data_IF_548982311572
#
_entry.id   IF_548982311572
#
_cell.length_a   1.000
_cell.length_b   1.000
_cell.length_c   1.000
_cell.angle_alpha   90.00
_cell.angle_beta   90.00
_cell.angle_gamma   90.00
#
_symmetry.space_group_name_H-M   'P 1'
#
loop_
_entity.id
_entity.type
_entity.pdbx_description
1 polymer ?
#
# COMPACT_ATOMS: atom_id res chain seq x y z
N UNK A 1 14.50 1.05 16.76
CA UNK A 1 13.31 0.32 16.82
C UNK A 1 13.27 0.35 14.65
N UNK A 2 12.85 -0.77 14.54
CA UNK A 2 12.76 -1.25 13.11
C UNK A 2 11.67 -0.88 12.72
N UNK A 3 11.74 -0.34 11.39
CA UNK A 3 9.71 0.03 10.80
C UNK A 3 8.94 -1.31 10.65
N UNK A 4 9.47 -2.31 10.52
CA UNK A 4 9.19 -3.97 10.36
C UNK A 4 8.59 -4.02 11.59
N UNK A 5 8.46 -3.54 12.91
CA UNK A 5 8.12 -3.70 14.21
C UNK A 5 7.26 -2.55 14.53
N UNK A 6 6.63 -2.17 13.54
CA UNK A 6 5.53 -0.73 13.80
C UNK A 6 4.39 -1.55 13.88
N UNK A 7 3.14 -1.17 14.54
CA UNK A 7 1.61 -2.27 14.44
C UNK A 7 1.21 -2.26 13.46
N UNK A 8 1.36 -1.39 12.37
CA UNK A 8 0.74 -1.82 11.38
C UNK A 8 1.61 -2.63 10.53
N UNK A 9 2.74 -2.88 10.58
CA UNK A 9 2.96 -3.67 9.60
C UNK A 9 3.26 -5.26 10.56
N UNK A 10 2.80 -4.83 11.59
CA UNK A 10 2.59 -6.53 12.21
C UNK A 10 1.14 -6.79 12.03
N UNK A 11 0.17 -5.89 12.02
CA UNK A 11 -0.73 -6.34 11.45
C UNK A 11 -1.28 -6.80 9.92
N UNK A 12 0.03 -6.23 9.00
CA UNK A 12 0.14 -6.25 7.96
C UNK A 12 0.18 -7.77 7.44
N UNK A 13 1.06 -8.80 8.41
CA UNK A 13 1.49 -10.04 7.83
C UNK A 13 0.40 -10.87 8.60
N UNK A 14 -0.49 -10.28 8.62
CA UNK A 14 -1.67 -11.72 8.99
C UNK A 14 -2.48 -11.38 7.48
N UNK A 15 -2.06 -10.82 6.58
CA UNK A 15 -2.75 -11.04 5.23
C UNK A 15 -1.35 -11.49 4.49
N UNK A 16 -0.61 -12.12 4.85
CA UNK A 16 0.34 -13.10 4.18
C UNK A 16 -0.38 -14.06 3.55
N UNK A 17 -0.10 -14.05 1.84
CA UNK A 17 -0.85 -15.81 1.06
C UNK A 17 -1.99 -15.45 0.99
N UNK A 18 -2.77 -14.59 1.80
CA UNK A 18 -4.59 -14.19 1.28
C UNK A 18 -4.90 -13.37 0.94
N UNK A 19 -4.02 -12.39 -0.08
CA UNK A 19 -4.49 -11.29 -1.12
C UNK A 19 -3.25 -12.08 -2.12
N UNK A 20 -4.09 -11.13 -3.44
CA UNK A 20 -3.42 -11.61 -5.00
C UNK A 20 -1.86 -10.72 -4.76
N UNK A 21 -0.78 -11.09 -4.42
CA UNK A 21 0.23 -10.59 -4.45
C UNK A 21 0.91 -9.81 -5.67
N UNK A 22 0.07 -10.32 -7.24
CA UNK A 22 0.76 -9.82 -8.50
C UNK A 22 -0.25 -8.39 -8.35
N UNK A 23 -1.69 -8.42 -8.11
CA UNK A 23 -2.59 -7.50 -8.27
C UNK A 23 -2.29 -6.44 -7.34
N UNK A 24 -1.82 -6.79 -6.04
CA UNK A 24 -1.12 -5.71 -5.02
C UNK A 24 0.42 -4.92 -5.41
N UNK A 25 1.00 -5.62 -5.94
CA UNK A 25 2.25 -5.21 -6.71
C UNK A 25 1.98 -3.79 -7.65
N UNK A 26 1.10 -4.43 -8.83
CA UNK A 26 0.27 -3.66 -9.39
C UNK A 26 -0.50 -2.84 -9.01
N UNK A 27 -1.23 -2.35 -8.74
CA UNK A 27 -1.83 -0.98 -7.39
C UNK A 27 -1.20 -0.01 -7.05
N UNK A 28 0.28 -0.67 -6.15
CA UNK A 28 1.47 0.08 -5.89
C UNK A 28 2.11 0.35 -6.76
N UNK A 29 2.64 -0.08 -7.56
CA UNK A 29 3.04 0.86 -8.50
C UNK A 29 2.14 1.73 -9.57
N UNK A 30 1.29 1.77 -9.51
CA UNK A 30 0.33 2.51 -10.24
C UNK A 30 0.01 3.76 -9.58
N UNK A 31 0.20 3.58 -8.05
CA UNK A 31 -0.15 4.30 -7.17
C UNK A 31 1.48 5.33 -6.82
N UNK A 32 2.27 5.17 -7.32
CA UNK A 32 4.05 5.19 -7.39
C UNK A 32 3.84 6.12 -8.26
N UNK A 33 3.12 5.64 -9.32
CA UNK A 33 3.00 6.43 -10.92
C UNK A 33 2.56 8.01 -11.17
N UNK A 34 1.08 7.42 -10.36
CA UNK A 34 0.58 8.74 -10.33
C UNK A 34 1.36 9.94 -9.25
N UNK A 35 1.13 9.69 -7.66
CA UNK A 35 1.93 10.22 -7.03
C UNK A 35 3.31 11.01 -7.77
N UNK A 36 4.32 10.50 -9.02
CA UNK A 36 4.90 11.49 -9.77
C UNK A 36 4.51 12.79 -10.14
N UNK A 37 3.16 12.32 -10.70
CA UNK A 37 2.78 13.30 -11.55
C UNK A 37 1.53 14.13 -10.46
N UNK A 38 1.87 13.43 -9.56
CA UNK A 38 0.66 14.43 -8.23
C UNK A 38 1.44 14.54 -6.87
N UNK A 39 1.56 16.02 -6.28
CA UNK A 39 2.54 15.75 -4.76
C UNK A 39 1.32 15.52 -4.10
N UNK A 40 0.60 14.64 -4.03
CA UNK A 40 -0.55 14.41 -3.38
C UNK A 40 -0.94 12.76 -2.86
N UNK A 41 0.05 12.19 -2.44
CA UNK A 41 -0.50 10.60 -1.71
C UNK A 41 -2.08 9.96 -1.50
N UNK A 42 -3.07 11.16 -1.15
CA UNK A 42 -4.21 10.73 -0.94
C UNK A 42 -5.02 10.92 -1.95
N UNK A 43 -4.53 11.57 -2.93
CA UNK A 43 -5.32 11.60 -4.19
C UNK A 43 -5.27 10.36 -5.20
N UNK A 44 -3.45 10.25 -4.86
CA UNK A 44 -2.79 8.81 -5.97
C UNK A 44 -3.99 7.88 -5.47
N UNK A 45 -3.98 7.88 -4.07
CA UNK A 45 -4.67 6.10 -3.60
C UNK A 45 -6.18 6.29 -3.80
N UNK A 46 -7.05 7.01 -3.95
CA UNK A 46 -8.18 7.64 -4.46
C UNK A 46 -8.82 7.41 -6.11
N UNK A 47 -7.98 7.98 -6.75
CA UNK A 47 -7.88 7.43 -8.26
C UNK A 47 -7.37 6.28 -8.84
N UNK A 48 -6.58 5.79 -8.33
CA UNK A 48 -6.25 3.98 -8.41
C UNK A 48 -6.65 2.96 -7.76
N UNK A 49 -7.38 3.69 -6.54
CA UNK A 49 -8.32 2.51 -5.58
C UNK A 49 -9.97 3.12 -6.35
N UNK A 50 -10.33 3.59 -7.51
CA UNK A 50 -11.40 4.05 -8.32
C UNK A 50 -11.34 3.19 -9.38
N UNK A 51 -10.08 2.93 -9.77
CA UNK A 51 -9.87 1.73 -11.50
C UNK A 51 -10.12 0.28 -10.59
N UNK A 52 -9.61 -0.13 -9.12
CA UNK A 52 -9.99 -1.73 -8.70
C UNK A 52 -10.95 -1.36 -7.45
N UNK A 53 -12.14 -1.03 -7.76
CA UNK A 53 -13.12 -0.79 -6.85
C UNK A 53 -13.04 -2.58 -6.25
N UNK A 54 -13.71 -2.99 -7.57
CA UNK A 54 -13.75 -4.33 -7.08
C UNK A 54 -13.14 -5.22 -6.24
N UNK A 55 -11.68 -5.09 -6.47
CA UNK A 55 -10.64 -6.20 -5.63
C UNK A 55 -10.56 -4.92 -4.12
N UNK A 56 -10.71 -3.77 -4.16
CA UNK A 56 -10.49 -2.32 -3.02
C UNK A 56 -11.42 -3.40 -2.02
N UNK A 57 -12.92 -3.42 -2.39
CA UNK A 57 -14.30 -3.96 -1.77
C UNK A 57 -14.00 -5.17 -1.34
N UNK A 58 -13.16 -6.40 -1.97
CA UNK A 58 -13.18 -7.67 -1.21
C UNK A 58 -11.90 -7.72 -0.26
N UNK A 59 -11.26 -6.68 -0.11
CA UNK A 59 -10.08 -6.89 0.71
C UNK A 59 -9.89 -5.77 1.55
N UNK A 60 -11.13 -4.80 1.63
CA UNK A 60 -11.16 -3.62 2.28
C UNK A 60 -10.15 -3.07 3.68
N UNK A 61 -10.55 -4.32 4.39
CA UNK A 61 -9.25 -3.93 5.69
C UNK A 61 -8.04 -3.65 5.52
N UNK A 62 -7.68 -4.96 3.98
CA UNK A 62 -6.02 -4.75 4.19
C UNK A 62 -5.61 -3.15 3.07
N UNK A 63 -6.61 -2.64 2.46
CA UNK A 63 -6.34 -1.56 1.60
C UNK A 63 -6.40 -0.57 2.25
N UNK A 64 -7.52 -0.42 2.97
CA UNK A 64 -7.64 0.88 4.32
C UNK A 64 -6.26 0.62 4.79
N UNK A 65 -5.52 -0.54 5.20
CA UNK A 65 -4.22 -0.51 5.88
C UNK A 65 -2.92 -0.03 4.71
N UNK A 66 -3.43 -0.36 4.27
CA UNK A 66 -2.22 -0.06 2.84
C UNK A 66 -2.20 1.37 3.09
N UNK A 67 -3.70 1.99 2.81
CA UNK A 67 -3.36 3.65 2.44
C UNK A 67 -2.72 4.18 3.84
N UNK A 68 -3.18 4.14 4.82
CA UNK A 68 -2.90 4.27 6.50
C UNK A 68 -1.02 4.54 6.53
N UNK A 69 -0.83 3.12 5.82
CA UNK A 69 1.18 2.70 5.64
C UNK A 69 1.24 3.54 4.90
N UNK A 70 1.15 3.84 3.63
CA UNK A 70 1.43 4.89 2.46
C UNK A 70 1.35 5.92 3.08
N UNK A 71 0.51 6.84 3.53
CA UNK A 71 0.74 7.82 4.26
C UNK A 71 1.17 8.44 5.10
N UNK A 72 0.94 7.35 5.99
CA UNK A 72 2.24 7.82 7.59
C UNK A 72 3.32 7.67 6.74
N UNK A 73 4.19 7.12 6.38
CA UNK A 73 5.67 6.39 5.70
C UNK A 73 5.89 6.44 4.94
N UNK A 74 5.49 7.35 3.53
CA UNK A 74 6.01 7.53 2.14
C UNK A 74 6.83 9.33 2.41
N UNK A 75 6.32 10.02 3.10
CA UNK A 75 7.38 11.24 3.04
C UNK A 75 8.41 11.10 4.46
N UNK A 76 8.63 9.53 4.61
CA UNK A 76 9.43 9.71 5.79
C UNK A 76 11.02 9.11 5.13
N UNK A 77 10.71 7.54 4.31
CA UNK A 77 11.37 7.29 3.69
C UNK A 77 11.47 6.92 1.71
N UNK A 78 10.21 7.73 1.55
CA UNK A 78 9.70 7.56 0.07
C UNK A 78 8.98 6.33 -0.31
N UNK A 79 8.03 6.62 -1.46
CA UNK A 79 7.27 5.99 -1.73
C UNK A 79 7.45 4.21 -2.36
N UNK A 80 8.53 4.66 -2.44
CA UNK A 80 9.25 2.98 -2.87
C UNK A 80 9.83 2.37 -2.45
N UNK A 81 10.37 2.92 -1.47
CA UNK A 81 10.23 1.72 -0.39
C UNK A 81 9.64 1.13 0.44
N UNK A 82 8.13 2.21 0.69
CA UNK A 82 7.28 1.59 1.53
C UNK A 82 6.39 0.83 0.39
N UNK A 83 6.56 0.93 -0.40
CA UNK A 83 5.92 0.10 -1.30
C UNK A 83 7.10 -1.48 -1.03
N UNK A 84 7.98 -1.60 -1.46
CA UNK A 84 8.74 -2.73 -1.35
C UNK A 84 8.81 -3.19 0.56
N UNK A 85 8.45 -2.31 1.14
CA UNK A 85 8.23 -2.97 2.48
C UNK A 85 6.83 -3.61 3.01
N UNK A 86 5.67 -3.05 2.09
CA UNK A 86 4.47 -3.59 1.95
C UNK A 86 4.41 -5.07 1.24
N UNK A 87 4.88 -5.04 0.22
CA UNK A 87 5.11 -6.04 -0.77
C UNK A 87 6.33 -7.53 0.35
N UNK A 88 7.55 -7.35 0.38
CA UNK A 88 8.15 -7.33 1.15
C UNK A 88 7.57 -8.56 2.59
N UNK A 89 6.76 -7.46 2.92
CA UNK A 89 5.48 -8.13 4.37
C UNK A 89 4.62 -9.13 4.11
N UNK A 90 3.91 -8.79 2.77
CA UNK A 90 3.04 -9.38 2.09
C UNK A 90 2.82 -11.12 1.42
N UNK A 91 4.54 -11.07 0.41
CA UNK A 91 5.03 -11.89 0.24
C UNK A 91 5.84 -13.47 1.12
#
# INVERSE_FOLDING_TARGET
MSILEDPEFVKLRQFKGKVNFNLVMQILDEIELDLRGSDNIKTSIIYVYSSHLDEIRKNKEFYDMIAEILQRYYKKIGIENVNQLILTTIK
#
